data_IF_191477765027
#
_entry.id   IF_191477765027
#
_cell.length_a   1.000
_cell.length_b   1.000
_cell.length_c   1.000
_cell.angle_alpha   90.00
_cell.angle_beta   90.00
_cell.angle_gamma   90.00
#
_symmetry.space_group_name_H-M   'P 1'
#
loop_
_entity.id
_entity.type
_entity.pdbx_description
1 polymer ?
#
# COMPACT_ATOMS: atom_id res chain seq x y z
N UNK A 1 9.78 -14.86 -9.51
CA UNK A 1 9.39 -13.62 -8.38
C UNK A 1 8.32 -13.20 -8.21
N UNK A 2 8.33 -13.20 -6.36
CA UNK A 2 7.28 -13.38 -6.06
C UNK A 2 7.19 -11.59 -5.31
N UNK A 3 5.55 -11.45 -5.92
CA UNK A 3 5.79 -9.78 -5.90
C UNK A 3 4.64 -9.36 -4.83
N UNK A 4 3.80 -9.01 -3.74
CA UNK A 4 2.66 -8.25 -3.19
C UNK A 4 2.72 -7.34 -3.09
N UNK A 5 1.52 -6.60 -3.67
CA UNK A 5 0.89 -5.80 -3.45
C UNK A 5 0.07 -4.92 -2.15
N UNK A 6 0.85 -4.02 -1.13
CA UNK A 6 0.46 -3.72 -0.38
C UNK A 6 -0.75 -2.22 -1.14
N UNK A 7 -1.79 -2.03 0.01
CA UNK A 7 -2.52 -1.18 0.08
C UNK A 7 -3.41 -0.66 1.39
N UNK A 8 -2.49 0.52 2.14
CA UNK A 8 -2.33 0.51 3.12
C UNK A 8 -3.96 1.84 3.69
N UNK A 9 -4.70 0.94 4.76
CA UNK A 9 -5.73 1.76 4.80
C UNK A 9 -6.35 1.64 6.07
N UNK A 10 -6.87 3.25 6.51
CA UNK A 10 -7.29 3.23 7.67
C UNK A 10 -8.94 3.88 8.17
N UNK A 11 -9.00 4.37 7.06
CA UNK A 11 -10.51 5.29 7.26
C UNK A 11 -11.40 4.04 7.38
N UNK A 12 -12.84 4.34 7.97
CA UNK A 12 -14.10 3.32 8.47
C UNK A 12 -14.46 3.35 6.76
N UNK A 13 -14.70 3.88 6.17
CA UNK A 13 -15.00 3.86 4.51
C UNK A 13 -13.91 4.82 3.56
N UNK A 14 -13.57 4.11 2.48
CA UNK A 14 -13.34 4.63 1.90
C UNK A 14 -14.07 5.64 0.91
N UNK A 15 -13.57 6.83 0.64
CA UNK A 15 -13.77 8.49 0.16
C UNK A 15 -14.38 7.28 -1.45
N UNK A 16 -15.01 8.28 -2.40
CA UNK A 16 -15.28 8.08 -4.02
C UNK A 16 -14.43 7.80 -4.88
N UNK A 17 -13.31 8.59 -4.49
CA UNK A 17 -11.84 8.56 -5.31
C UNK A 17 -11.00 7.41 -4.64
N UNK A 18 -11.48 6.92 -3.56
CA UNK A 18 -10.03 5.76 -3.14
C UNK A 18 -11.26 4.59 -3.59
N UNK A 19 -12.66 4.56 -3.88
CA UNK A 19 -13.37 3.49 -4.37
C UNK A 19 -12.70 3.16 -5.80
N UNK A 20 -12.86 4.42 -6.64
CA UNK A 20 -12.42 4.63 -8.19
C UNK A 20 -11.42 4.02 -8.26
N UNK A 21 -9.86 4.52 -7.51
CA UNK A 21 -8.32 4.25 -7.34
C UNK A 21 -8.22 2.56 -6.63
N UNK A 22 -8.90 1.99 -5.93
CA UNK A 22 -8.57 0.68 -5.20
C UNK A 22 -9.14 -0.21 -6.51
N UNK A 23 -10.07 0.20 -6.89
CA UNK A 23 -10.86 -1.12 -8.06
C UNK A 23 -10.25 -0.95 -9.09
N UNK A 24 -9.44 0.08 -9.84
CA UNK A 24 -8.54 0.31 -10.82
C UNK A 24 -7.17 -0.60 -10.55
N UNK A 25 -6.72 0.03 -9.36
CA UNK A 25 -5.67 -0.34 -9.00
C UNK A 25 -5.23 -1.97 -9.39
N UNK A 26 -6.27 -2.70 -8.39
CA UNK A 26 -6.69 -4.11 -7.98
C UNK A 26 -6.55 -4.72 -9.43
N UNK A 27 -7.71 -4.28 -10.36
CA UNK A 27 -7.68 -4.48 -11.62
C UNK A 27 -6.25 -4.88 -12.96
N UNK A 28 -5.72 -3.39 -12.45
CA UNK A 28 -4.37 -3.37 -13.55
C UNK A 28 -3.28 -4.42 -12.67
N UNK A 29 -3.41 -4.20 -11.45
CA UNK A 29 -2.44 -5.60 -10.47
C UNK A 29 -2.53 -6.92 -10.50
N UNK A 30 -3.98 -7.10 -10.95
CA UNK A 30 -4.32 -8.87 -11.22
C UNK A 30 -3.42 -9.86 -11.15
N UNK A 31 -2.16 -9.53 -11.83
CA UNK A 31 -1.36 -10.01 -11.74
C UNK A 31 -0.43 -11.10 -10.10
N UNK A 32 -0.67 -10.07 -9.58
CA UNK A 32 -0.07 -10.27 -8.23
C UNK A 32 -0.86 -10.13 -6.87
N UNK A 33 -0.32 -10.61 -5.80
CA UNK A 33 -1.01 -11.22 -4.73
C UNK A 33 -1.29 -9.94 -4.21
N UNK A 34 -2.40 -9.45 -3.84
CA UNK A 34 -2.77 -8.20 -3.28
C UNK A 34 -2.76 -8.20 -1.63
N UNK A 35 -2.28 -7.72 -0.67
CA UNK A 35 -3.39 -7.45 0.54
C UNK A 35 -3.52 -6.03 1.02
N UNK A 36 -4.66 -5.69 1.69
CA UNK A 36 -4.97 -4.70 2.32
C UNK A 36 -4.37 -4.52 3.84
N UNK A 37 -3.39 -3.47 3.81
CA UNK A 37 -3.01 -3.39 5.80
C UNK A 37 -3.46 -2.68 6.49
N UNK A 38 -4.21 -2.81 7.48
CA UNK A 38 -5.42 -2.33 8.26
C UNK A 38 -4.90 -2.46 9.67
N UNK A 39 -5.29 -1.31 10.64
CA UNK A 39 -5.39 -1.49 11.65
C UNK A 39 -6.05 -2.44 12.42
N UNK A 40 -5.89 -3.10 13.42
CA UNK A 40 -6.76 -4.25 13.95
C UNK A 40 -8.52 -3.75 14.55
N UNK A 41 -8.80 -2.33 14.37
CA UNK A 41 -9.81 -1.64 15.12
C UNK A 41 -10.60 -1.14 13.57
N UNK A 42 -9.87 -1.63 12.67
CA UNK A 42 -10.64 -1.45 11.48
C UNK A 42 -11.96 -2.01 10.75
N UNK A 43 -13.10 -2.23 10.55
CA UNK A 43 -14.46 -2.88 10.01
C UNK A 43 -13.46 -2.62 8.54
N UNK A 44 -13.61 -4.22 7.98
CA UNK A 44 -12.91 -3.86 6.64
C UNK A 44 -14.27 -4.79 5.55
N UNK A 45 -15.00 -4.45 5.94
CA UNK A 45 -16.57 -4.91 5.16
C UNK A 45 -16.58 -3.61 3.94
N UNK A 46 -16.58 -2.72 3.75
CA UNK A 46 -15.96 -1.57 2.77
C UNK A 46 -15.29 -1.93 1.71
N UNK A 47 -14.05 -2.33 2.05
CA UNK A 47 -12.96 -3.15 1.40
C UNK A 47 -12.77 -3.62 0.61
N UNK A 48 -12.96 -5.05 0.95
CA UNK A 48 -13.44 -6.28 0.78
C UNK A 48 -14.40 -6.38 -0.35
N UNK A 49 -15.56 -5.23 -0.25
CA UNK A 49 -16.51 -5.42 -1.30
C UNK A 49 -15.97 -4.69 -3.10
N UNK A 50 -14.56 -4.31 -2.45
CA UNK A 50 -13.94 -3.37 -3.59
C UNK A 50 -13.07 -4.86 -4.63
N UNK A 51 -11.67 -5.43 -3.43
CA UNK A 51 -11.17 -6.26 -3.64
C UNK A 51 -11.25 -7.65 -2.96
N UNK A 52 -12.59 -8.35 -3.16
CA UNK A 52 -13.11 -9.78 -2.44
C UNK A 52 -11.74 -10.47 -2.38
N UNK A 53 -10.93 -10.62 -3.46
CA UNK A 53 -9.53 -11.64 -3.43
C UNK A 53 -8.38 -11.16 -2.44
N UNK A 54 -8.77 -9.91 -2.09
CA UNK A 54 -7.57 -8.98 -1.17
C UNK A 54 -7.51 -9.72 -0.12
N UNK A 55 -5.78 -10.58 0.37
CA UNK A 55 -5.74 -10.52 1.71
C UNK A 55 -6.03 -9.39 2.55
N UNK A 56 -6.38 -9.77 4.13
CA UNK A 56 -5.98 -8.36 5.20
C UNK A 56 -4.84 -8.52 6.03
N UNK A 57 -4.20 -7.76 5.82
CA UNK A 57 -3.02 -8.16 7.00
C UNK A 57 -2.90 -7.10 8.26
N UNK A 58 -3.37 -7.47 9.17
CA UNK A 58 -3.68 -6.50 10.56
C UNK A 58 -2.52 -6.07 11.03
N UNK A 59 -2.13 -4.55 11.41
CA UNK A 59 -1.01 -4.29 12.00
C UNK A 59 -1.96 -3.15 13.60
N UNK A 60 -1.12 -2.79 14.63
CA UNK A 60 -1.57 -2.66 15.58
C UNK A 60 -1.89 -1.01 15.42
N UNK A 61 -2.96 -0.42 15.84
CA UNK A 61 -3.46 1.32 15.73
C UNK A 61 -2.46 2.24 15.76
N UNK A 62 -1.28 1.53 16.35
CA UNK A 62 -0.33 2.76 17.08
C UNK A 62 0.25 3.13 15.48
N UNK A 63 0.45 2.23 14.55
CA UNK A 63 1.22 2.20 13.52
C UNK A 63 0.28 2.41 12.13
N UNK A 64 -1.00 2.28 12.18
CA UNK A 64 -2.01 2.94 11.37
C UNK A 64 -3.00 3.36 11.60
N UNK A 65 -3.64 4.34 11.65
CA UNK A 65 -4.83 5.24 11.96
C UNK A 65 -5.06 6.12 12.68
N UNK A 66 -5.90 6.81 13.38
CA UNK A 66 -5.77 7.95 13.73
C UNK A 66 -5.48 8.30 14.68
N UNK A 67 -4.93 7.10 15.71
CA UNK A 67 -4.23 7.80 16.71
C UNK A 67 -2.94 8.33 16.52
N UNK A 68 -1.86 7.78 16.16
CA UNK A 68 -0.85 8.66 15.91
C UNK A 68 -0.63 9.11 14.64
N UNK A 69 -1.52 8.78 13.60
CA UNK A 69 -1.27 9.79 12.20
C UNK A 69 -0.11 9.26 11.80
N UNK A 70 1.08 10.49 10.73
CA UNK A 70 1.41 9.93 10.01
C UNK A 70 2.84 9.93 10.81
N UNK A 71 2.55 9.98 11.79
CA UNK A 71 4.09 9.40 12.76
C UNK A 71 3.90 8.31 12.84
N UNK A 72 2.67 7.28 13.26
CA UNK A 72 2.81 5.82 13.52
C UNK A 72 2.73 5.58 11.75
N UNK A 73 2.69 6.25 10.69
CA UNK A 73 2.64 5.47 9.40
C UNK A 73 4.09 5.38 9.00
N UNK A 74 4.86 6.51 9.64
CA UNK A 74 6.35 6.64 9.49
C UNK A 74 7.37 5.51 10.43
N UNK A 75 7.02 5.23 11.26
CA UNK A 75 7.39 4.34 12.69
C UNK A 75 7.22 2.79 11.72
N UNK A 76 5.64 2.58 11.05
CA UNK A 76 5.61 1.19 10.77
C UNK A 76 6.64 1.60 9.15
N UNK A 77 6.45 2.01 8.25
CA UNK A 77 7.07 2.36 6.89
C UNK A 77 8.93 1.86 7.64
N UNK A 78 9.37 2.13 8.71
CA UNK A 78 11.09 2.50 9.19
C UNK A 78 11.43 1.03 10.63
N UNK A 79 10.15 0.58 10.15
CA UNK A 79 10.34 -0.93 11.69
C UNK A 79 10.65 -2.39 10.81
N UNK A 80 11.79 -2.96 11.03
CA UNK A 80 11.96 -4.04 10.30
C UNK A 80 11.08 -4.79 10.64
N UNK A 81 10.48 -5.05 11.72
CA UNK A 81 9.33 -6.06 12.19
C UNK A 81 7.89 -5.80 10.98
N UNK A 82 7.95 -4.89 10.19
CA UNK A 82 6.83 -4.77 9.09
C UNK A 82 6.87 -5.64 7.68
N UNK A 83 8.25 -5.05 7.93
CA UNK A 83 8.73 -5.79 6.32
C UNK A 83 9.05 -6.83 6.64
N UNK A 84 9.32 -7.52 7.93
CA UNK A 84 9.40 -9.40 8.49
C UNK A 84 8.30 -9.43 8.25
N UNK A 85 7.15 -9.40 7.87
CA UNK A 85 5.71 -9.88 7.86
C UNK A 85 5.55 -10.26 6.29
N UNK A 86 6.43 -9.74 5.22
CA UNK A 86 6.32 -9.78 3.75
C UNK A 86 7.88 -10.60 3.89
N UNK A 87 8.38 -11.52 4.59
CA UNK A 87 10.05 -11.97 3.93
C UNK A 87 9.49 -12.76 2.99
N UNK A 88 8.60 -13.10 2.99
CA UNK A 88 8.17 -14.48 1.89
C UNK A 88 7.42 -14.61 0.20
N UNK A 89 8.06 -12.75 0.52
CA UNK A 89 7.52 -12.33 -0.99
C UNK A 89 9.32 -11.46 -1.42
N UNK A 90 9.61 -11.18 -2.50
CA UNK A 90 10.58 -10.75 -3.15
C UNK A 90 10.71 -9.59 -3.17
N UNK A 91 9.83 -9.03 -3.44
CA UNK A 91 9.36 -7.03 -3.44
C UNK A 91 7.89 -7.08 -2.60
N UNK A 92 7.85 -6.27 -2.35
CA UNK A 92 6.24 -5.41 -2.26
C UNK A 92 6.17 -3.74 -2.58
N UNK A 93 5.15 -3.44 -2.98
CA UNK A 93 4.76 -2.25 -3.52
C UNK A 93 3.77 -1.58 -2.69
N UNK A 94 3.93 -0.89 -1.94
CA UNK A 94 3.16 -0.01 -1.28
C UNK A 94 2.14 0.80 -2.49
N UNK A 95 1.22 0.95 -2.31
CA UNK A 95 -0.04 1.36 -3.27
C UNK A 95 -0.91 2.13 -2.11
N UNK A 96 -1.15 3.42 -1.69
CA UNK A 96 -1.91 4.43 -1.08
C UNK A 96 -3.05 3.80 -1.63
N UNK A 97 -4.11 4.21 -0.93
CA UNK A 97 -5.54 4.19 -1.33
C UNK A 97 -5.49 5.56 -2.60
N UNK A 98 -5.41 5.86 -2.55
CA UNK A 98 -5.58 7.50 -3.41
C UNK A 98 -4.74 7.53 -4.48
N UNK A 99 -3.46 7.27 -4.63
CA UNK A 99 -2.63 6.91 -6.05
C UNK A 99 -3.23 6.00 -7.44
N UNK A 100 -2.99 6.43 -8.88
CA UNK A 100 -3.77 5.59 -9.76
C UNK A 100 -2.53 5.10 -10.42
N UNK A 101 -2.74 3.54 -10.56
CA UNK A 101 -2.04 2.98 -11.38
C UNK A 101 -2.62 2.76 -12.85
N UNK A 102 -1.32 3.64 -13.86
CA UNK A 102 -2.09 3.55 -15.05
C UNK A 102 -1.58 2.22 -15.89
N UNK A 103 -1.05 1.97 -15.15
CA UNK A 103 -0.28 0.56 -16.17
C UNK A 103 0.38 -0.52 -15.33
N UNK A 104 1.16 -1.75 -15.68
CA UNK A 104 1.74 -2.71 -14.24
C UNK A 104 3.02 -2.63 -14.89
N UNK A 105 3.92 -2.35 -14.31
CA UNK A 105 5.67 -2.11 -14.68
C UNK A 105 5.58 -2.87 -13.26
N UNK A 106 5.42 -2.90 -12.42
CA UNK A 106 6.03 -3.68 -11.52
C UNK A 106 6.82 -4.69 -11.58
N UNK A 107 6.62 -5.90 -12.57
CA UNK A 107 7.45 -7.06 -12.67
C UNK A 107 8.98 -6.10 -13.66
N UNK A 108 9.27 -5.63 -14.44
CA UNK A 108 10.22 -4.70 -15.01
C UNK A 108 10.80 -4.38 -14.26
N UNK A 109 10.08 -3.11 -12.73
CA UNK A 109 11.18 -2.38 -12.08
C UNK A 109 11.69 -3.28 -11.12
N UNK A 110 11.23 -4.30 -10.74
CA UNK A 110 11.60 -5.14 -9.78
C UNK A 110 12.88 -6.20 -10.31
N UNK A 111 12.59 -6.48 -11.96
CA UNK A 111 13.57 -6.99 -12.18
C UNK A 111 15.19 -6.51 -13.02
N UNK A 112 15.11 -4.98 -12.52
CA UNK A 112 16.11 -4.13 -12.64
C UNK A 112 17.42 -4.15 -11.20
N UNK A 113 17.01 -5.03 -10.14
CA UNK A 113 17.80 -5.16 -9.19
C UNK A 113 17.99 -4.24 -7.81
N UNK A 114 16.76 -3.52 -8.49
CA UNK A 114 17.10 -2.48 -7.30
C UNK A 114 16.51 -2.92 -5.80
N UNK A 115 17.10 -2.18 -4.61
CA UNK A 115 16.50 -2.83 -3.18
C UNK A 115 15.32 -2.00 -2.97
N UNK A 116 15.36 -0.49 -3.77
CA UNK A 116 14.20 0.45 -3.37
C UNK A 116 14.07 1.14 -4.53
N UNK A 117 12.46 1.26 -4.80
CA UNK A 117 11.96 2.58 -6.10
C UNK A 117 11.25 3.32 -5.09
N UNK A 118 11.40 4.60 -5.28
CA UNK A 118 10.13 5.48 -4.90
C UNK A 118 9.88 6.82 -5.53
N UNK A 119 8.70 7.15 -5.78
CA UNK A 119 8.35 8.15 -6.64
C UNK A 119 9.26 9.87 -6.52
N UNK A 120 10.19 10.84 -7.14
CA UNK A 120 10.79 11.70 -6.78
C UNK A 120 10.23 12.93 -6.07
N UNK A 121 11.26 13.30 -5.28
CA UNK A 121 10.99 14.54 -4.90
C UNK A 121 10.62 16.05 -5.61
N UNK A 122 9.50 16.15 -6.31
CA UNK A 122 9.97 17.42 -7.45
C UNK A 122 9.64 18.92 -5.94
N UNK A 123 11.03 19.13 -5.83
CA UNK A 123 11.22 20.44 -5.25
C UNK A 123 11.00 21.90 -5.75
N UNK A 124 10.29 22.61 -5.56
CA UNK A 124 9.69 23.60 -6.51
C UNK A 124 11.18 24.52 -6.23
N UNK A 125 11.31 24.90 -7.81
CA UNK A 125 12.57 26.26 -7.37
C UNK A 125 12.35 27.26 -6.66
N UNK A 126 13.94 26.82 -5.81
CA UNK A 126 13.99 28.24 -4.60
C UNK A 126 14.46 29.93 -5.87
N UNK A 127 13.72 30.59 -6.07
CA UNK A 127 14.35 31.56 -6.93
C UNK A 127 14.66 32.56 -5.62
N UNK A 128 15.86 33.01 -5.76
CA UNK A 128 16.77 33.62 -4.86
C UNK A 128 16.17 35.16 -5.40
#
# INVERSE_FOLDING_TARGET
>A
MKIRILIPVYRTCPTGDERRAIGNNVRILAAYDTAFVAPDSLDMAPYRALAPAAEVVRVGDEWLGSRNGIAGYNAMMLSERFYRIFEAWDYILVCHPDAWIFRDEVAEWAARGYDCVAAPWMRRPVYD
#
